data_IF_275566970917
#
_entry.id   IF_275566970917
#
_cell.length_a   1.000
_cell.length_b   1.000
_cell.length_c   1.000
_cell.angle_alpha   90.00
_cell.angle_beta   90.00
_cell.angle_gamma   90.00
#
_symmetry.space_group_name_H-M   'P 1'
#
loop_
_entity.id
_entity.type
_entity.pdbx_description
1 polymer ?
#
# COMPACT_ATOMS: atom_id res chain seq x y z
N UNK A 1 9.48 16.79 -4.47
CA UNK A 1 8.66 16.18 -4.71
C UNK A 1 7.73 15.54 -4.39
N UNK A 2 6.62 15.73 -4.32
CA UNK A 2 5.25 15.09 -2.87
C UNK A 2 4.92 14.22 -3.98
N UNK A 3 4.26 12.51 -3.72
CA UNK A 3 3.78 11.67 -4.50
C UNK A 3 2.40 12.72 -4.89
N UNK A 4 1.73 13.74 -3.96
CA UNK A 4 0.66 14.30 -4.11
C UNK A 4 0.69 15.06 -5.66
N UNK A 5 2.39 15.75 -5.67
CA UNK A 5 2.51 16.91 -6.68
C UNK A 5 2.83 15.51 -7.62
N UNK A 6 3.44 14.91 -7.96
CA UNK A 6 3.69 13.76 -9.60
C UNK A 6 2.38 13.22 -9.68
N UNK A 7 1.40 12.70 -8.82
CA UNK A 7 -0.25 12.72 -9.35
C UNK A 7 -1.04 13.58 -10.00
N UNK A 8 -0.58 15.12 -9.55
CA UNK A 8 -1.24 16.22 -9.85
C UNK A 8 -0.59 16.44 -11.46
N UNK A 9 0.34 15.57 -11.56
CA UNK A 9 0.41 16.32 -13.12
C UNK A 9 -0.26 15.58 -14.30
N UNK A 10 -1.34 14.60 -13.88
CA UNK A 10 -1.73 13.74 -15.10
C UNK A 10 -0.74 12.81 -15.57
N UNK A 11 -1.93 11.62 -15.84
CA UNK A 11 -0.95 11.06 -16.86
C UNK A 11 -0.77 9.53 -15.37
N UNK A 12 -0.08 8.21 -15.81
CA UNK A 12 0.24 7.56 -14.68
C UNK A 12 1.61 7.80 -14.02
N UNK A 13 1.65 7.27 -12.90
CA UNK A 13 2.88 7.21 -12.14
C UNK A 13 3.36 6.06 -12.39
N UNK A 14 4.13 5.68 -12.43
CA UNK A 14 4.88 4.04 -12.62
C UNK A 14 6.04 4.26 -11.29
N UNK A 15 5.58 3.59 -10.23
CA UNK A 15 6.40 3.06 -9.21
C UNK A 15 7.09 1.78 -9.18
N UNK A 16 8.02 1.44 -9.61
CA UNK A 16 8.59 -0.07 -9.86
C UNK A 16 8.98 -0.58 -8.09
N UNK A 17 8.50 -1.67 -8.02
CA UNK A 17 8.81 -2.53 -6.76
C UNK A 17 10.47 -2.59 -6.64
N UNK A 18 10.70 -2.16 -5.41
CA UNK A 18 12.17 -2.35 -4.42
C UNK A 18 11.59 -3.16 -3.28
N UNK A 19 13.09 -3.65 -2.91
CA UNK A 19 13.38 -4.70 -1.31
C UNK A 19 14.46 -4.04 -1.22
N UNK A 20 15.42 -3.19 -1.53
CA UNK A 20 16.65 -3.02 -0.72
C UNK A 20 16.72 -1.36 -1.39
N UNK A 21 18.33 -0.94 -0.28
CA UNK A 21 18.26 0.13 -1.04
C UNK A 21 19.43 0.18 -2.16
N UNK A 22 19.63 -1.12 -2.79
CA UNK A 22 20.61 -1.23 -3.80
C UNK A 22 19.62 -1.10 -5.04
N UNK A 23 18.40 -2.04 -4.81
CA UNK A 23 17.35 -2.00 -5.46
C UNK A 23 16.58 -0.57 -5.89
N UNK A 24 16.76 -0.08 -5.18
CA UNK A 24 15.98 1.66 -4.84
C UNK A 24 16.77 2.93 -5.69
N UNK A 25 18.36 2.45 -5.60
CA UNK A 25 19.38 3.23 -5.81
C UNK A 25 19.08 3.14 -7.92
N UNK A 26 19.06 1.80 -8.29
CA UNK A 26 18.93 1.34 -9.91
C UNK A 26 17.43 2.14 -9.99
N UNK A 27 16.82 1.89 -9.83
CA UNK A 27 15.13 2.42 -9.86
C UNK A 27 15.44 3.90 -10.40
N UNK A 28 15.65 4.53 -9.11
CA UNK A 28 16.05 5.65 -8.93
C UNK A 28 16.99 6.67 -10.32
N UNK A 29 18.28 5.95 -10.57
CA UNK A 29 19.22 6.32 -11.70
C UNK A 29 18.78 6.15 -13.30
N UNK A 30 17.93 4.93 -13.05
CA UNK A 30 16.65 4.57 -13.99
C UNK A 30 15.60 5.98 -14.71
N UNK A 31 15.35 6.49 -13.71
CA UNK A 31 14.59 7.70 -13.64
C UNK A 31 13.11 7.62 -13.17
N UNK A 32 13.04 6.80 -12.49
CA UNK A 32 11.86 6.17 -11.39
C UNK A 32 11.34 8.06 -10.73
N UNK A 33 10.80 7.98 -10.79
CA UNK A 33 9.82 9.20 -9.63
C UNK A 33 8.96 9.11 -8.05
N UNK A 34 8.63 7.75 -8.35
CA UNK A 34 8.19 7.39 -6.87
C UNK A 34 9.12 5.48 -7.21
N UNK A 35 9.43 5.01 -5.65
CA UNK A 35 9.32 3.55 -5.79
C UNK A 35 8.36 3.33 -5.30
N UNK A 36 8.06 1.75 -4.94
CA UNK A 36 7.51 0.92 -3.90
C UNK A 36 8.24 -0.34 -3.25
N UNK A 37 8.35 0.10 -1.81
CA UNK A 37 8.62 -0.79 -1.34
C UNK A 37 8.12 -2.22 -0.87
N UNK A 38 8.16 -3.33 -1.88
CA UNK A 38 7.30 -5.05 -1.45
C UNK A 38 7.48 -5.24 -0.24
N UNK A 39 6.25 -5.58 0.54
CA UNK A 39 6.12 -6.58 1.55
C UNK A 39 6.57 -8.22 0.89
N UNK A 40 6.05 -8.63 0.05
CA UNK A 40 6.39 -9.75 -0.63
C UNK A 40 7.84 -9.79 -1.09
N UNK A 41 8.44 -9.05 -2.27
CA UNK A 41 9.53 -8.72 -2.42
C UNK A 41 10.40 -9.05 -1.45
N UNK A 42 10.44 -7.99 -0.06
CA UNK A 42 11.28 -8.30 1.10
C UNK A 42 10.98 -9.68 1.83
N UNK A 43 10.08 -10.79 1.77
CA UNK A 43 9.67 -12.34 1.86
C UNK A 43 10.75 -12.85 1.78
N UNK A 44 10.71 -12.98 -0.46
CA UNK A 44 11.35 -13.56 -0.66
C UNK A 44 12.67 -12.97 -1.10
N UNK A 45 13.71 -11.83 -0.85
CA UNK A 45 14.89 -11.92 -0.97
C UNK A 45 15.62 -11.54 0.23
N UNK A 46 14.90 -11.12 1.18
CA UNK A 46 15.38 -11.62 2.61
C UNK A 46 15.30 -13.01 3.10
N UNK A 47 14.12 -13.43 3.32
CA UNK A 47 13.92 -14.50 3.88
C UNK A 47 13.65 -15.88 2.87
N UNK A 48 13.55 -16.09 1.32
CA UNK A 48 13.42 -17.05 0.65
C UNK A 48 12.28 -17.51 0.75
N UNK A 49 11.13 -16.96 1.63
CA UNK A 49 9.59 -17.55 2.16
C UNK A 49 8.84 -16.68 1.10
N UNK A 50 7.89 -17.32 0.82
CA UNK A 50 6.73 -17.13 0.77
C UNK A 50 6.04 -15.52 1.71
N UNK A 51 5.15 -14.86 0.97
CA UNK A 51 4.47 -13.90 1.22
C UNK A 51 2.56 -13.94 1.69
N UNK A 52 3.78 -14.55 3.64
CA UNK A 52 2.35 -15.36 4.32
C UNK A 52 1.91 -14.07 5.60
N UNK A 53 2.25 -12.85 6.20
CA UNK A 53 2.59 -12.17 6.76
C UNK A 53 3.96 -12.62 7.86
N UNK A 54 4.99 -13.04 7.06
CA UNK A 54 6.10 -13.68 8.34
C UNK A 54 6.69 -12.32 8.34
N UNK A 55 7.10 -11.52 7.60
CA UNK A 55 8.05 -10.03 7.81
C UNK A 55 7.38 -9.32 8.80
N UNK A 56 8.07 -8.93 9.82
CA UNK A 56 7.43 -8.07 10.80
C UNK A 56 7.48 -6.49 10.51
N UNK A 57 6.45 -5.77 11.15
CA UNK A 57 7.19 -4.61 10.78
C UNK A 57 8.45 -3.89 11.18
N UNK A 58 9.17 -4.18 12.14
CA UNK A 58 10.60 -3.34 12.39
C UNK A 58 11.79 -4.25 10.99
N UNK A 59 11.41 -5.24 10.49
CA UNK A 59 12.12 -5.44 9.35
C UNK A 59 11.75 -4.59 8.09
N UNK A 60 10.03 -4.26 7.91
CA UNK A 60 9.93 -3.58 6.66
C UNK A 60 10.60 -2.08 7.08
N UNK A 61 10.19 -1.60 8.47
CA UNK A 61 11.04 -0.12 9.01
C UNK A 61 12.41 -0.30 8.87
N UNK A 62 12.91 -1.08 8.96
CA UNK A 62 14.72 -1.05 8.86
C UNK A 62 15.31 -1.11 7.37
N UNK A 63 14.54 -1.54 6.91
CA UNK A 63 14.42 -1.33 5.14
C UNK A 63 14.32 -0.31 4.48
N UNK A 64 13.31 0.36 4.92
CA UNK A 64 12.67 1.26 4.59
C UNK A 64 13.75 2.66 4.95
N UNK A 65 14.47 2.61 5.81
CA UNK A 65 15.10 3.63 6.75
C UNK A 65 16.67 3.40 5.93
N UNK A 66 16.80 2.38 5.41
CA UNK A 66 18.13 2.03 4.68
C UNK A 66 17.45 2.32 3.27
N UNK A 67 16.54 2.55 2.90
CA UNK A 67 16.51 2.52 1.67
C UNK A 67 16.29 4.48 1.31
N UNK A 68 15.92 5.23 2.47
CA UNK A 68 15.09 6.43 2.77
C UNK A 68 16.77 7.26 2.45
N UNK A 69 17.41 6.45 3.68
CA UNK A 69 19.08 7.12 3.87
C UNK A 69 19.70 7.53 2.27
N UNK A 70 19.33 6.15 1.42
CA UNK A 70 20.38 6.27 0.24
C UNK A 70 19.64 7.00 -0.59
N UNK A 71 18.58 7.02 -1.08
CA UNK A 71 17.75 7.79 -2.15
C UNK A 71 16.63 8.74 -1.86
N UNK A 72 16.21 10.05 -2.57
CA UNK A 72 15.61 11.20 -2.57
C UNK A 72 13.98 10.52 -3.04
N UNK A 73 14.11 9.82 -4.16
CA UNK A 73 12.76 9.35 -4.74
C UNK A 73 11.60 9.02 -3.65
N UNK A 74 10.61 9.21 -3.79
CA UNK A 74 9.32 9.29 -2.77
C UNK A 74 9.52 7.50 -2.92
N UNK A 75 9.33 6.74 -1.64
CA UNK A 75 8.86 5.97 -1.12
C UNK A 75 7.68 5.59 -0.81
N UNK A 76 6.54 4.40 -1.58
CA UNK A 76 5.47 4.17 -1.24
C UNK A 76 6.22 3.12 -0.48
N UNK A 77 5.04 2.35 1.06
CA UNK A 77 5.62 1.45 1.93
C UNK A 77 4.37 0.14 1.81
N UNK A 78 4.50 -1.20 1.47
CA UNK A 78 3.38 -2.16 1.91
C UNK A 78 3.78 -2.12 3.70
N UNK A 79 2.27 -1.94 4.29
CA UNK A 79 2.06 -2.06 5.79
C UNK A 79 1.25 -2.69 5.87
N UNK A 80 1.27 -4.31 4.76
CA UNK A 80 0.36 -5.19 5.07
C UNK A 80 -1.23 -4.51 5.82
N UNK A 81 -1.55 -5.82 6.67
CA UNK A 81 -3.07 -5.22 7.51
C UNK A 81 -2.33 -4.43 7.85
N UNK A 82 -1.30 -3.33 8.68
CA UNK A 82 -1.07 -2.62 9.52
C UNK A 82 -0.43 -3.22 10.57
N UNK A 83 -0.29 -4.36 10.12
CA UNK A 83 0.57 -5.41 11.52
C UNK A 83 0.09 -5.91 12.98
N UNK A 84 -1.58 -5.70 12.88
CA UNK A 84 -2.79 -5.53 13.63
C UNK A 84 -3.94 -5.27 13.69
N UNK A 85 -4.44 -4.76 14.48
CA UNK A 85 -5.72 -3.79 15.03
C UNK A 85 -5.32 -2.25 14.56
N UNK A 86 -6.67 -1.61 14.92
CA UNK A 86 -6.07 -0.24 15.16
C UNK A 86 -5.16 0.46 15.24
N UNK A 87 -5.08 0.44 16.57
CA UNK A 87 -3.75 0.93 17.14
C UNK A 87 -2.43 0.71 16.81
N UNK A 88 -2.25 -0.74 16.35
CA UNK A 88 -1.24 -1.03 15.69
C UNK A 88 -0.83 -0.22 14.19
N UNK A 89 -1.63 -0.59 13.93
CA UNK A 89 -1.96 0.72 12.76
C UNK A 89 -1.46 1.82 12.81
N UNK A 90 -2.02 2.78 14.04
CA UNK A 90 -1.34 4.50 14.30
C UNK A 90 0.23 4.02 14.65
N UNK A 91 0.46 2.92 15.65
CA UNK A 91 2.30 2.75 15.83
C UNK A 91 2.84 2.30 14.71
N UNK A 92 2.64 1.64 13.41
CA UNK A 92 3.20 1.50 12.30
C UNK A 92 3.39 2.79 11.01
N UNK A 93 2.03 3.70 11.40
CA UNK A 93 2.33 4.99 10.39
C UNK A 93 3.22 5.75 11.28
N UNK A 94 2.81 5.87 12.17
CA UNK A 94 4.21 6.43 12.96
C UNK A 94 5.52 6.04 12.67
N UNK A 95 5.74 5.00 12.92
CA UNK A 95 7.17 4.28 12.68
C UNK A 95 7.68 4.21 11.07
N UNK A 96 6.59 4.55 10.24
CA UNK A 96 7.46 4.34 8.64
C UNK A 96 7.20 5.42 8.13
N UNK A 97 6.02 6.77 8.79
CA UNK A 97 6.71 7.90 8.62
C UNK A 97 7.83 8.78 8.76
N UNK A 98 8.36 8.23 10.25
CA UNK A 98 9.84 8.93 10.73
C UNK A 98 11.00 8.23 10.14
N UNK A 99 10.70 6.71 9.29
CA UNK A 99 11.40 6.43 8.54
C UNK A 99 11.26 7.06 7.20
N UNK A 100 10.62 8.10 6.62
CA UNK A 100 10.64 8.67 5.53
C UNK A 100 9.84 8.31 4.26
N UNK A 101 8.55 7.09 4.84
CA UNK A 101 7.55 7.06 3.87
C UNK A 101 6.83 8.69 3.25
N UNK A 102 6.41 8.24 1.73
CA UNK A 102 6.19 9.10 1.37
C UNK A 102 4.79 8.56 1.39
N UNK A 103 4.20 7.57 1.48
CA UNK A 103 2.57 6.93 1.58
C UNK A 103 2.64 5.76 1.56
N UNK A 104 1.66 5.23 2.57
CA UNK A 104 2.15 3.91 3.61
C UNK A 104 0.33 3.06 2.70
N UNK A 105 0.70 1.88 1.95
CA UNK A 105 -0.62 1.07 2.07
C UNK A 105 -1.03 -0.24 3.15
N UNK A 106 -2.12 0.52 3.14
CA UNK A 106 -3.13 -0.68 4.34
C UNK A 106 -3.79 -1.75 3.44
N UNK A 107 -4.24 -2.72 4.00
CA UNK A 107 -4.57 -4.18 3.37
C UNK A 107 -5.92 -4.25 4.39
N UNK A 108 -6.95 -4.82 3.49
CA UNK A 108 -7.93 -5.25 4.60
C UNK A 108 -8.15 -6.76 4.56
N UNK A 109 -7.19 -7.30 4.75
CA UNK A 109 -7.17 -9.12 5.12
C UNK A 109 -6.82 -9.02 6.43
N UNK A 110 -6.70 -10.33 6.44
CA UNK A 110 -7.18 -10.42 8.36
C UNK A 110 -5.94 -11.28 8.16
N UNK A 111 -5.12 -11.27 9.01
CA UNK A 111 -3.77 -12.00 9.54
C UNK A 111 -4.35 -13.27 9.84
N UNK A 112 -3.54 -14.34 9.64
CA UNK A 112 -2.40 -14.03 8.57
C UNK A 112 -2.67 -14.10 7.26
N UNK A 113 -1.92 -12.97 6.40
CA UNK A 113 -2.49 -12.19 4.94
C UNK A 113 -1.67 -13.64 4.43
N UNK A 114 -2.19 -13.28 3.06
CA UNK A 114 -1.50 -13.75 1.50
C UNK A 114 -1.08 -12.81 0.82
N UNK A 115 -0.28 -13.44 -0.34
CA UNK A 115 0.18 -12.21 -1.41
C UNK A 115 -0.94 -11.83 -1.94
N UNK A 116 -1.81 -11.43 -2.73
CA UNK A 116 -2.43 -11.03 -3.21
C UNK A 116 -3.34 -11.53 -4.52
N UNK A 117 -1.96 -12.38 -5.08
CA UNK A 117 -2.04 -13.59 -6.12
C UNK A 117 -2.55 -14.66 -5.81
N UNK A 118 -2.54 -14.90 -4.14
CA UNK A 118 -2.62 -16.48 -3.87
C UNK A 118 -3.87 -16.48 -3.42
N UNK A 119 -4.57 -17.87 -4.30
CA UNK A 119 -6.21 -18.35 -2.91
C UNK A 119 -5.87 -18.17 -1.53
N UNK A 120 -6.92 -18.56 -0.87
CA UNK A 120 -7.42 -18.92 0.33
C UNK A 120 -6.68 -16.73 1.24
N UNK A 121 -7.11 -16.34 0.42
CA UNK A 121 -7.45 -14.76 1.17
C UNK A 121 -8.77 -14.82 2.60
N UNK A 122 -8.55 -14.28 3.84
CA UNK A 122 -9.31 -13.75 4.32
C UNK A 122 -9.57 -12.06 4.61
N UNK A 123 -11.21 -11.56 4.83
CA UNK A 123 -10.78 -10.74 4.90
C UNK A 123 -11.84 -10.34 6.36
N UNK A 124 -11.32 -9.26 6.30
CA UNK A 124 -11.47 -8.26 7.96
C UNK A 124 -13.11 -7.74 7.61
N UNK A 125 -13.55 -7.41 8.14
CA UNK A 125 -15.15 -6.68 8.39
C UNK A 125 -15.04 -5.60 7.50
N UNK A 126 -15.47 -4.75 6.69
CA UNK A 126 -15.58 -3.46 6.49
C UNK A 126 -14.95 -2.54 7.06
N UNK A 127 -16.34 -2.28 8.14
CA UNK A 127 -16.03 -1.37 9.27
C UNK A 127 -15.05 -1.36 9.83
N UNK A 128 -14.49 -2.54 10.41
CA UNK A 128 -12.80 -3.01 10.84
C UNK A 128 -11.61 -2.26 9.90
N UNK A 129 -11.80 -2.54 8.70
CA UNK A 129 -10.34 -1.45 7.91
C UNK A 129 -10.80 -0.15 7.58
N UNK A 130 -12.19 0.43 7.90
CA UNK A 130 -12.87 1.64 7.93
C UNK A 130 -12.39 1.86 9.25
N UNK A 131 -12.02 2.00 10.28
CA UNK A 131 -11.41 2.42 11.82
C UNK A 131 -10.05 1.89 11.84
N UNK A 132 -9.33 1.33 10.80
CA UNK A 132 -7.71 1.27 10.37
C UNK A 132 -7.35 2.63 9.67
N UNK A 133 -8.11 2.96 8.74
CA UNK A 133 -8.24 4.04 7.46
C UNK A 133 -7.74 5.36 8.80
N UNK A 134 -9.04 5.35 9.09
CA UNK A 134 -9.05 6.17 10.04
C UNK A 134 -8.42 6.81 11.40
N UNK A 135 -7.31 5.97 11.75
CA UNK A 135 -6.46 5.57 12.86
C UNK A 135 -5.24 5.68 12.38
N UNK A 136 -4.90 5.46 11.00
CA UNK A 136 -3.78 5.89 10.23
C UNK A 136 -3.80 7.25 9.85
N UNK A 137 -4.66 8.07 9.47
CA UNK A 137 -5.15 8.98 8.81
C UNK A 137 -4.66 10.21 10.50
N UNK A 138 -5.09 9.73 11.12
CA UNK A 138 -5.09 10.45 12.96
C UNK A 138 -4.26 10.63 13.22
N UNK A 139 -2.71 9.55 13.12
CA UNK A 139 -1.53 9.06 13.31
C UNK A 139 -0.81 9.41 12.54
N UNK A 140 -0.54 9.96 11.20
CA UNK A 140 0.15 10.79 10.44
C UNK A 140 -0.12 11.95 10.95
N UNK A 141 1.59 12.81 10.93
CA UNK A 141 2.22 13.97 11.17
C UNK A 141 2.03 14.78 9.87
N UNK A 142 2.03 14.78 8.55
CA UNK A 142 2.01 15.28 7.22
C UNK A 142 1.08 15.08 6.91
N UNK A 143 -0.08 15.84 5.84
CA UNK A 143 -0.29 15.53 5.15
C UNK A 143 0.15 15.20 3.76
N UNK A 144 1.41 15.20 3.61
CA UNK A 144 1.96 14.75 2.50
C UNK A 144 2.21 13.22 2.69
N UNK A 145 1.85 12.97 3.64
CA UNK A 145 2.50 11.38 3.87
C UNK A 145 0.74 10.17 3.56
N UNK A 146 1.34 9.76 2.33
CA UNK A 146 -0.75 9.53 2.21
C UNK A 146 -0.54 8.20 2.63
N UNK A 147 -2.10 8.20 2.94
CA UNK A 147 -2.47 6.79 3.45
C UNK A 147 -3.02 6.42 2.24
N UNK A 148 -3.03 4.91 1.45
CA UNK A 148 -3.21 4.10 0.51
C UNK A 148 -4.39 3.44 1.28
N UNK A 149 -5.51 2.99 1.08
CA UNK A 149 -6.28 2.01 1.45
C UNK A 149 -6.39 0.58 0.00
N UNK A 150 -6.10 -0.19 0.21
CA UNK A 150 -6.32 -1.91 -0.47
C UNK A 150 -7.26 -2.07 -0.49
N UNK A 151 -7.97 -3.09 -1.29
CA UNK A 151 -9.06 -4.08 -0.98
C UNK A 151 -8.95 -5.07 -1.56
N UNK A 152 -8.85 -6.06 -1.15
CA UNK A 152 -8.79 -7.79 -1.71
C UNK A 152 -9.71 -8.81 -2.13
N UNK A 153 -10.97 -7.72 -1.88
CA UNK A 153 -12.12 -8.18 -1.92
C UNK A 153 -12.46 -8.51 -3.59
N UNK A 154 -12.25 -8.28 -4.40
CA UNK A 154 -12.23 -8.72 -6.00
C UNK A 154 -11.76 -10.38 -6.15
N UNK A 155 -11.00 -10.74 -5.52
CA UNK A 155 -11.03 -12.43 -6.00
C UNK A 155 -12.12 -13.03 -4.40
N UNK A 156 -12.12 -12.42 -3.49
CA UNK A 156 -13.03 -13.30 -2.29
C UNK A 156 -14.30 -12.87 -2.50
N UNK A 157 -14.70 -11.87 -2.46
CA UNK A 157 -16.55 -11.37 -2.43
C UNK A 157 -17.01 -10.79 -3.80
N UNK A 158 -16.01 -10.43 -4.80
CA UNK A 158 -16.53 -10.25 -6.13
C UNK A 158 -16.24 -8.51 -6.23
N UNK A 159 -16.66 -7.99 -7.70
CA UNK A 159 -16.42 -6.81 -8.13
C UNK A 159 -17.20 -5.68 -7.30
N UNK A 160 -18.12 -5.87 -7.03
CA UNK A 160 -19.46 -4.92 -6.77
C UNK A 160 -19.13 -4.94 -5.27
N UNK A 161 -18.87 -6.00 -4.44
CA UNK A 161 -18.37 -5.46 -2.89
C UNK A 161 -16.72 -4.93 -2.64
N UNK A 162 -16.20 -5.35 -3.60
CA UNK A 162 -14.81 -4.76 -3.78
C UNK A 162 -15.15 -2.97 -3.86
N UNK A 163 -15.85 -2.83 -5.07
CA UNK A 163 -16.10 -1.16 -5.24
C UNK A 163 -16.53 -0.78 -4.06
N UNK A 164 -17.84 -1.49 -3.06
CA UNK A 164 -18.55 -0.48 -1.89
C UNK A 164 -17.34 -0.49 -1.01
N UNK A 165 -16.30 -1.53 -0.98
CA UNK A 165 -15.29 -1.01 0.26
C UNK A 165 -14.75 0.13 0.00
N UNK A 166 -14.28 -0.14 -1.38
CA UNK A 166 -13.06 0.83 -1.60
C UNK A 166 -13.56 2.60 -1.50
N UNK A 167 -14.96 2.39 -1.84
CA UNK A 167 -16.04 3.78 -1.57
C UNK A 167 -16.03 3.76 -0.27
N UNK A 168 -16.25 3.00 0.69
CA UNK A 168 -16.21 3.34 2.45
C UNK A 168 -14.64 3.85 2.70
N UNK A 169 -14.02 3.04 1.88
CA UNK A 169 -12.25 3.43 2.55
C UNK A 169 -11.96 5.14 2.06
N UNK A 170 -12.84 5.47 0.47
CA UNK A 170 -12.43 6.63 0.50
C UNK A 170 -13.64 7.70 1.53
N UNK A 171 -14.72 7.65 1.56
CA UNK A 171 -15.31 8.22 2.78
C UNK A 171 -15.02 8.46 3.91
N UNK A 172 -14.13 6.89 4.15
CA UNK A 172 -13.07 7.38 5.46
C UNK A 172 -12.07 8.00 5.15
N UNK A 173 -11.48 8.71 4.08
CA UNK A 173 -10.36 9.88 4.27
C UNK A 173 -9.58 9.40 3.47
N UNK A 174 -9.43 8.13 2.99
CA UNK A 174 -8.07 7.57 2.33
C UNK A 174 -7.63 8.20 0.84
N UNK A 175 -6.70 8.74 1.15
CA UNK A 175 -5.78 9.78 -0.23
C UNK A 175 -5.71 8.65 -1.80
N UNK A 176 -5.41 7.13 -1.30
CA UNK A 176 -5.36 7.05 -2.65
C UNK A 176 -5.98 5.27 -2.38
N UNK A 177 -6.61 4.91 -3.47
CA UNK A 177 -7.25 3.81 -3.46
C UNK A 177 -6.60 2.79 -4.10
N UNK A 178 -6.15 1.18 -3.79
CA UNK A 178 -5.45 0.41 -4.62
C UNK A 178 -6.75 -0.75 -4.72
N UNK A 179 -7.18 -1.23 -5.51
CA UNK A 179 -7.37 -1.91 -6.27
C UNK A 179 -6.86 -3.55 -6.65
N UNK A 180 -6.86 -4.39 -5.76
CA UNK A 180 -6.29 -5.73 -6.02
C UNK A 180 -6.68 -6.93 -7.30
N UNK A 181 -5.98 -7.16 -8.11
CA UNK A 181 -6.17 -8.34 -8.46
C UNK A 181 -7.17 -7.92 -9.98
N UNK A 182 -8.01 -6.94 -10.08
CA UNK A 182 -8.63 -6.83 -11.18
C UNK A 182 -8.31 -8.22 -12.34
N UNK A 183 -9.30 -9.01 -12.81
CA UNK A 183 -9.63 -10.04 -13.49
C UNK A 183 -9.91 -9.98 -15.16
N UNK A 184 -9.54 -8.73 -15.30
CA UNK A 184 -10.32 -8.25 -16.89
C UNK A 184 -9.38 -6.92 -17.27
N UNK A 185 -9.16 -6.55 -18.58
CA UNK A 185 -8.93 -5.39 -18.72
C UNK A 185 -9.83 -4.32 -18.58
N UNK A 186 -11.19 -5.14 -18.67
CA UNK A 186 -12.37 -4.16 -18.42
C UNK A 186 -13.17 -3.35 -16.83
N UNK A 187 -12.09 -4.30 -16.08
CA UNK A 187 -12.60 -4.00 -14.63
C UNK A 187 -11.38 -3.13 -14.48
N UNK A 188 -10.25 -2.83 -15.01
CA UNK A 188 -9.53 -1.47 -14.71
C UNK A 188 -10.02 -0.39 -14.81
N UNK A 189 -11.27 -0.07 -15.94
CA UNK A 189 -11.92 1.44 -15.86
C UNK A 189 -12.99 1.72 -15.12
N UNK A 190 -13.54 0.56 -14.70
CA UNK A 190 -14.64 0.63 -13.83
C UNK A 190 -13.91 0.98 -12.43
N UNK A 191 -13.11 0.44 -11.82
CA UNK A 191 -12.78 0.85 -10.62
C UNK A 191 -12.07 2.20 -10.74
N UNK A 192 -11.55 3.01 -11.58
CA UNK A 192 -11.02 3.79 -12.27
C UNK A 192 -12.27 5.49 -12.53
N UNK A 193 -13.40 4.97 -12.85
CA UNK A 193 -14.39 6.27 -13.12
C UNK A 193 -15.69 6.28 -12.48
N UNK A 194 -15.99 5.08 -11.34
CA UNK A 194 -16.75 5.28 -10.32
C UNK A 194 -16.11 5.80 -9.17
N UNK A 195 -14.80 5.80 -8.64
CA UNK A 195 -14.01 6.52 -7.65
C UNK A 195 -13.62 7.37 -7.94
N UNK A 196 -13.36 8.83 -7.10
CA UNK A 196 -13.14 9.95 -7.01
C UNK A 196 -11.75 10.36 -6.74
N UNK A 197 -10.99 9.47 -6.10
CA UNK A 197 -9.59 9.46 -5.63
C UNK A 197 -8.50 8.65 -6.70
N UNK A 198 -7.52 9.52 -7.04
CA UNK A 198 -6.29 8.44 -7.76
C UNK A 198 -6.21 6.80 -6.97
N UNK A 199 -6.41 5.87 -7.93
CA UNK A 199 -6.78 4.30 -7.87
C UNK A 199 -5.48 3.56 -8.47
N UNK A 200 -4.91 2.94 -8.26
CA UNK A 200 -3.70 2.13 -8.09
C UNK A 200 -4.36 0.58 -8.25
N UNK A 201 -3.90 -0.05 -9.78
CA UNK A 201 -4.41 -1.68 -9.73
C UNK A 201 -2.86 -2.41 -10.11
N UNK A 202 -2.72 -3.30 -9.30
CA UNK A 202 -1.87 -4.26 -9.13
C UNK A 202 -1.71 -4.84 -10.47
N UNK A 203 -0.85 -4.97 -10.82
CA UNK A 203 -0.59 -6.25 -12.61
C UNK A 203 0.20 -7.26 -12.01
#
# INVERSE_FOLDING_TARGET
MTIRELMGKGGILLAPGIYDALSGLIATQTGAKAVYLSGASLAYTRFGRSDIGLVSVSEVNDTLAAITDRIETPVIVDADNGFGNALNTQRTVRYFERAGAAAIQLEDQSFPKRCGHLDGKKLIPCGEMVGKVKAALDARRSDDTLIIARTDARAVEGLEAAMDRAEAYQEAGADVLFFEAPQSIEEMPVSYTHLTLPTITGV
#
